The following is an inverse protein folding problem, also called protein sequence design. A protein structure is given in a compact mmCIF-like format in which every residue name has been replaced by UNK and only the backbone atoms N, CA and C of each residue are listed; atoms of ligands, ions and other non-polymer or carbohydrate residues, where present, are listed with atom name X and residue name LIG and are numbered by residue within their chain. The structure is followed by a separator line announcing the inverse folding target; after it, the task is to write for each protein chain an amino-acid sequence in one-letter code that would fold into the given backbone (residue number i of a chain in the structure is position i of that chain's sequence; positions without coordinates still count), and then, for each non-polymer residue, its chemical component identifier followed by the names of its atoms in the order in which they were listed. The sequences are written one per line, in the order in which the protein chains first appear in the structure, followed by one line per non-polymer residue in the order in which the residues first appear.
data_IF_583908929214
#
_entry.id   IF_583908929214
#
_cell.length_a   1.000
_cell.length_b   1.000
_cell.length_c   1.000
_cell.angle_alpha   90.00
_cell.angle_beta   90.00
_cell.angle_gamma   90.00
#
_symmetry.space_group_name_H-M   'P 1'
#
loop_
_entity.id
_entity.type
_entity.pdbx_description
1 polymer ?
#
# COMPACT_ATOMS: atom_id res chain seq x y z
N UNK A 1 6.56 -11.46 -9.68
CA UNK A 1 5.18 -12.30 -8.77
C UNK A 1 6.10 -13.36 -8.30
N UNK A 2 6.49 -14.31 -8.23
CA UNK A 2 7.08 -15.64 -7.31
C UNK A 2 7.57 -14.97 -6.38
N UNK A 3 8.42 -14.09 -6.62
CA UNK A 3 9.35 -13.24 -5.31
C UNK A 3 8.08 -12.93 -4.23
N UNK A 4 7.31 -11.88 -4.87
CA UNK A 4 5.89 -11.00 -4.06
C UNK A 4 5.22 -12.37 -3.24
N UNK A 5 4.73 -13.64 -3.84
CA UNK A 5 4.10 -14.49 -3.28
C UNK A 5 5.06 -15.35 -1.90
N UNK A 6 6.10 -15.66 -2.26
CA UNK A 6 7.57 -15.70 -1.14
C UNK A 6 7.10 -15.10 0.07
N UNK A 7 6.96 -13.53 -0.71
CA UNK A 7 7.04 -12.25 0.53
C UNK A 7 6.24 -12.36 1.17
N UNK A 8 4.51 -12.39 0.67
CA UNK A 8 3.45 -12.57 1.56
C UNK A 8 3.27 -14.02 2.22
N UNK A 9 3.49 -15.11 1.85
CA UNK A 9 3.39 -16.34 2.63
C UNK A 9 4.01 -15.91 3.88
N UNK A 10 5.65 -15.24 3.88
CA UNK A 10 6.10 -15.04 5.35
C UNK A 10 5.09 -13.86 6.20
N UNK A 11 4.17 -13.45 5.64
CA UNK A 11 3.52 -12.79 6.67
C UNK A 11 2.29 -13.48 6.64
N UNK A 12 1.76 -13.95 6.37
CA UNK A 12 0.31 -14.59 6.98
C UNK A 12 0.75 -15.70 7.61
N UNK A 13 2.35 -16.34 7.96
CA UNK A 13 2.75 -17.59 8.87
C UNK A 13 2.39 -16.96 10.16
N UNK A 14 2.77 -15.47 10.28
CA UNK A 14 2.84 -14.81 11.41
C UNK A 14 1.32 -13.41 11.88
N UNK A 15 0.63 -13.41 10.92
CA UNK A 15 -0.42 -12.73 11.15
C UNK A 15 -2.37 -13.40 11.25
N UNK A 16 -1.86 -14.23 12.28
CA UNK A 16 -3.66 -14.73 12.60
C UNK A 16 -4.14 -13.80 13.00
N UNK A 17 -5.38 -12.99 12.60
CA UNK A 17 -6.05 -12.18 13.16
C UNK A 17 -6.88 -11.34 12.47
N UNK A 18 -6.90 -11.39 11.19
CA UNK A 18 -8.14 -11.07 10.41
C UNK A 18 -9.54 -11.46 10.32
N UNK A 19 -9.89 -12.42 10.74
CA UNK A 19 -10.94 -13.38 10.62
C UNK A 19 -12.13 -12.42 11.44
N UNK A 20 -12.92 -12.19 11.50
CA UNK A 20 -14.57 -11.76 12.17
C UNK A 20 -15.84 -12.40 11.10
N UNK A 21 -16.44 -12.74 12.18
CA UNK A 21 -17.22 -13.32 12.32
C UNK A 21 -19.06 -12.36 11.71
N UNK A 22 -19.71 -12.92 10.89
CA UNK A 22 -21.32 -12.10 10.48
C UNK A 22 -21.66 -12.21 9.07
N UNK A 23 -22.68 -12.37 8.70
CA UNK A 23 -23.41 -12.84 7.62
C UNK A 23 -22.73 -12.74 6.00
N UNK A 24 -21.78 -13.50 5.79
CA UNK A 24 -21.33 -13.95 3.91
C UNK A 24 -21.14 -14.95 3.76
N UNK A 25 -20.59 -14.95 2.24
CA UNK A 25 -20.96 -16.50 1.33
C UNK A 25 -20.33 -17.44 2.74
N UNK A 26 -19.42 -17.57 3.28
CA UNK A 26 -18.53 -19.05 3.24
C UNK A 26 -19.08 -19.31 5.00
N UNK A 27 -19.41 -20.62 5.26
CA UNK A 27 -19.75 -21.34 6.22
C UNK A 27 -18.75 -21.51 6.99
N UNK A 28 -19.35 -20.41 8.35
CA UNK A 28 -18.50 -20.26 9.94
C UNK A 28 -19.00 -21.15 10.69
N UNK A 29 -20.35 -21.22 11.44
CA UNK A 29 -20.48 -22.45 12.10
C UNK A 29 -21.95 -22.15 12.22
N UNK A 30 -23.02 -23.48 12.44
CA UNK A 30 -24.30 -23.36 12.80
C UNK A 30 -24.33 -22.65 14.65
N UNK A 31 -25.38 -22.13 14.23
CA UNK A 31 -25.91 -22.41 15.99
C UNK A 31 -27.86 -22.46 16.11
N UNK A 32 -27.76 -22.66 16.97
CA UNK A 32 -29.63 -22.81 17.50
C UNK A 32 -30.09 -21.58 17.13
N UNK A 33 -31.18 -21.94 16.41
CA UNK A 33 -32.43 -21.13 16.06
C UNK A 33 -33.11 -20.01 17.03
N UNK A 34 -32.88 -18.55 17.24
CA UNK A 34 -33.96 -18.16 18.75
C UNK A 34 -34.99 -17.72 17.83
N UNK A 35 -36.12 -17.10 18.62
CA UNK A 35 -37.39 -16.84 18.83
C UNK A 35 -37.03 -15.22 17.79
N UNK A 36 -37.51 -14.69 17.15
CA UNK A 36 -37.09 -13.66 15.76
C UNK A 36 -36.01 -13.70 15.02
N UNK A 37 -35.87 -14.65 14.80
CA UNK A 37 -35.04 -15.22 13.98
C UNK A 37 -35.64 -15.60 12.16
N UNK A 38 -35.24 -14.58 11.20
CA UNK A 38 -36.73 -15.28 9.95
C UNK A 38 -35.98 -16.88 9.37
N UNK A 39 -37.31 -17.37 9.13
CA UNK A 39 -37.74 -18.44 9.07
C UNK A 39 -36.80 -19.31 7.58
N UNK A 40 -36.78 -17.62 6.49
CA UNK A 40 -35.40 -17.85 5.47
C UNK A 40 -34.24 -18.44 6.01
N UNK A 41 -33.89 -18.15 7.34
CA UNK A 41 -32.32 -18.23 7.34
C UNK A 41 -31.95 -19.63 8.49
N UNK A 42 -33.16 -20.13 8.42
CA UNK A 42 -33.05 -21.89 8.88
C UNK A 42 -32.68 -23.09 8.04
N UNK A 43 -31.14 -23.50 8.13
CA UNK A 43 -30.96 -24.54 7.52
C UNK A 43 -31.52 -26.16 7.72
N UNK A 44 -32.42 -26.68 6.85
CA UNK A 44 -33.56 -27.19 6.91
C UNK A 44 -33.11 -28.45 6.78
N UNK A 45 -31.55 -28.93 5.80
CA UNK A 45 -31.08 -29.88 5.88
C UNK A 45 -30.45 -30.44 7.15
N UNK A 46 -29.77 -29.68 7.95
CA UNK A 46 -29.45 -29.69 9.05
C UNK A 46 -30.48 -29.91 10.39
N UNK A 47 -31.48 -29.11 10.03
CA UNK A 47 -32.60 -28.82 11.30
C UNK A 47 -33.33 -30.67 11.05
N UNK A 48 -33.15 -31.23 9.86
CA UNK A 48 -33.83 -32.21 9.60
C UNK A 48 -33.25 -33.24 10.23
N UNK A 49 -31.95 -33.29 11.08
CA UNK A 49 -31.46 -34.38 11.67
C UNK A 49 -30.98 -34.05 13.42
N UNK A 50 -31.84 -33.44 13.60
CA UNK A 50 -32.12 -33.17 15.56
C UNK A 50 -33.09 -32.34 15.80
N UNK A 51 -33.40 -32.15 16.79
CA UNK A 51 -34.58 -31.71 17.82
C UNK A 51 -34.49 -30.67 17.94
N UNK A 52 -33.65 -29.58 16.76
CA UNK A 52 -33.35 -28.23 16.87
C UNK A 52 -33.01 -27.46 15.71
N UNK A 53 -33.87 -26.39 15.40
CA UNK A 53 -33.48 -25.79 14.41
C UNK A 53 -32.33 -24.79 14.42
N UNK A 54 -31.31 -25.17 13.35
CA UNK A 54 -30.51 -24.52 13.28
C UNK A 54 -30.59 -23.61 11.66
N UNK A 55 -29.13 -21.87 12.73
CA UNK A 55 -29.52 -21.44 11.76
C UNK A 55 -27.98 -21.57 10.61
N UNK A 56 -27.44 -21.38 9.87
CA UNK A 56 -25.78 -21.91 8.95
C UNK A 56 -25.96 -20.35 9.86
N UNK A 57 -25.06 -19.81 9.74
CA UNK A 57 -23.81 -18.82 10.28
C UNK A 57 -22.94 -18.81 9.11
N UNK A 58 -22.91 -17.47 8.39
CA UNK A 58 -22.23 -17.44 7.24
C UNK A 58 -20.91 -16.24 7.39
N UNK A 59 -20.18 -15.83 6.95
CA UNK A 59 -18.69 -14.98 7.18
C UNK A 59 -18.75 -14.06 6.83
N UNK A 60 -18.83 -12.65 7.40
CA UNK A 60 -18.62 -11.33 6.77
C UNK A 60 -17.69 -10.68 7.04
N UNK A 61 -16.96 -10.76 5.58
CA UNK A 61 -16.65 -9.77 5.11
C UNK A 61 -17.08 -9.28 4.26
N UNK A 62 -17.63 -7.97 3.58
CA UNK A 62 -17.65 -7.24 2.77
C UNK A 62 -16.23 -6.41 2.27
N UNK A 63 -16.21 -7.63 1.48
CA UNK A 63 -14.37 -7.30 0.99
C UNK A 63 -14.20 -5.61 0.95
N UNK A 64 -13.09 -5.35 1.51
CA UNK A 64 -13.07 -4.10 1.33
C UNK A 64 -11.84 -3.91 0.18
N UNK A 65 -12.28 -2.52 -0.45
CA UNK A 65 -11.76 -1.97 -1.32
C UNK A 65 -10.56 -1.42 -1.12
N UNK A 66 -9.25 -2.00 -1.78
CA UNK A 66 -8.26 -1.53 -1.25
C UNK A 66 -7.27 -1.02 -3.08
N UNK A 67 -6.99 0.72 -2.91
CA UNK A 67 -6.63 0.65 -4.35
C UNK A 67 -5.36 0.78 -3.71
N UNK A 68 -4.17 0.84 -5.18
CA UNK A 68 -2.33 0.96 -4.33
C UNK A 68 -2.06 1.44 -5.70
N UNK A 69 -1.52 2.47 -5.35
CA UNK A 69 -0.43 3.45 -6.05
C UNK A 69 1.27 2.99 -5.85
N UNK A 70 1.72 3.37 -7.12
CA UNK A 70 3.08 2.71 -7.39
C UNK A 70 3.74 4.26 -7.92
N UNK A 71 4.60 4.39 -7.36
CA UNK A 71 5.13 5.36 -7.83
C UNK A 71 5.69 4.85 -8.95
N UNK A 72 5.85 5.35 -10.26
CA UNK A 72 6.92 5.26 -11.64
C UNK A 72 8.01 5.99 -11.94
N UNK A 73 8.34 7.02 -11.42
CA UNK A 73 8.82 8.44 -11.82
C UNK A 73 10.12 8.16 -11.93
N UNK A 74 11.12 8.75 -12.69
CA UNK A 74 12.52 8.65 -12.48
C UNK A 74 13.60 8.88 -11.67
N UNK A 75 12.72 9.68 -10.24
CA UNK A 75 13.36 9.56 -9.26
C UNK A 75 13.05 8.56 -8.49
N UNK A 76 12.27 7.56 -8.71
CA UNK A 76 12.15 5.92 -8.11
C UNK A 76 13.12 5.39 -8.90
N UNK A 77 13.48 5.54 -9.65
CA UNK A 77 14.72 4.34 -10.42
C UNK A 77 16.09 4.38 -9.63
N UNK A 78 16.14 5.34 -8.53
CA UNK A 78 17.95 5.64 -7.71
C UNK A 78 17.94 3.78 -6.74
N UNK A 79 19.27 3.59 -6.96
CA UNK A 79 20.08 2.44 -6.05
C UNK A 79 21.53 2.93 -6.05
N UNK A 80 21.42 3.06 -4.41
CA UNK A 80 23.12 3.26 -4.08
C UNK A 80 24.04 2.00 -3.98
N UNK A 81 24.91 1.88 -3.98
CA UNK A 81 25.70 1.18 -3.61
C UNK A 81 25.16 0.31 -2.06
N UNK A 82 24.48 0.68 -1.33
CA UNK A 82 24.31 0.26 -0.22
C UNK A 82 22.88 -0.65 -0.11
N UNK A 83 22.41 -0.36 -1.32
CA UNK A 83 20.83 -0.84 -1.10
C UNK A 83 21.17 -2.68 -2.61
N UNK A 84 20.23 -3.00 -1.81
CA UNK A 84 19.95 -4.26 -2.79
C UNK A 84 19.72 -4.44 -4.34
N UNK A 85 18.62 -3.21 -4.20
CA UNK A 85 17.60 -3.39 -5.38
C UNK A 85 16.90 -1.46 -5.69
N UNK A 86 16.67 -1.35 -6.46
CA UNK A 86 16.21 0.62 -6.41
C UNK A 86 14.54 0.95 -5.95
N UNK A 87 14.67 1.68 -5.65
CA UNK A 87 13.38 2.17 -5.27
C UNK A 87 12.35 2.01 -5.79
N UNK A 88 11.83 1.57 -6.96
CA UNK A 88 10.96 0.74 -7.91
C UNK A 88 10.73 -0.06 -7.77
N UNK A 89 11.79 -0.89 -8.12
CA UNK A 89 11.88 -2.48 -7.52
C UNK A 89 11.35 -2.94 -6.80
N UNK A 90 11.85 -1.78 -5.10
CA UNK A 90 11.32 -1.97 -3.61
C UNK A 90 9.91 -1.76 -3.34
N UNK A 91 9.06 -0.84 -4.17
CA UNK A 91 7.49 -0.47 -4.50
C UNK A 91 7.13 -1.27 -4.90
N UNK A 92 7.44 -1.50 -6.16
CA UNK A 92 6.63 -2.75 -7.34
C UNK A 92 6.66 -4.11 -6.24
N UNK A 93 7.94 -4.86 -5.66
CA UNK A 93 7.79 -5.45 -4.72
C UNK A 93 6.44 -5.87 -3.59
N UNK A 94 6.91 -4.82 -3.13
CA UNK A 94 5.80 -4.36 -1.98
C UNK A 94 4.15 -4.20 -2.07
N UNK A 95 4.13 -3.52 -3.45
CA UNK A 95 2.47 -3.20 -4.02
C UNK A 95 2.30 -4.80 -4.81
N UNK A 96 2.69 -6.02 -5.21
CA UNK A 96 2.34 -6.76 -5.49
C UNK A 96 2.40 -8.06 -4.55
N UNK A 97 2.57 -7.78 -3.46
CA UNK A 97 2.75 -8.91 -2.41
C UNK A 97 1.83 -8.16 -1.11
N UNK A 98 1.42 -7.14 -1.25
CA UNK A 98 0.27 -6.68 -0.51
C UNK A 98 -0.95 -7.51 -1.50
N UNK A 99 -0.90 -7.02 -2.53
CA UNK A 99 -2.05 -7.03 -3.55
C UNK A 99 -2.16 -9.02 -3.17
N UNK A 100 -1.24 -10.06 -3.28
CA UNK A 100 -1.24 -11.05 -2.93
C UNK A 100 -2.58 -11.31 -1.75
N UNK A 101 -1.72 -10.61 -1.14
CA UNK A 101 -2.43 -10.64 0.59
C UNK A 101 -3.76 -10.37 0.51
N UNK A 102 -4.11 -8.98 0.25
CA UNK A 102 -4.95 -8.84 0.53
C UNK A 102 -6.16 -9.56 -0.48
N UNK A 103 -5.75 -9.78 -1.67
CA UNK A 103 -6.55 -10.84 -2.58
C UNK A 103 -7.01 -12.30 -2.15
N UNK A 104 -6.02 -12.67 -1.57
CA UNK A 104 -6.18 -14.09 -0.78
C UNK A 104 -6.72 -13.81 0.57
N UNK A 105 -7.01 -12.36 1.36
CA UNK A 105 -7.89 -12.21 2.49
C UNK A 105 -9.12 -11.80 1.93
N UNK A 106 -9.39 -12.30 0.65
CA UNK A 106 -10.90 -11.60 -0.01
C UNK A 106 -11.52 -10.18 -0.34
N UNK A 107 -10.05 -9.42 -0.48
CA UNK A 107 -10.36 -8.06 -0.60
C UNK A 107 -10.44 -7.81 -1.99
N UNK A 108 -10.71 -6.54 -2.70
CA UNK A 108 -11.09 -6.15 -3.70
C UNK A 108 -9.76 -5.29 -3.75
N UNK A 109 -8.82 -5.44 -4.89
CA UNK A 109 -7.44 -4.87 -5.35
C UNK A 109 -8.08 -4.21 -6.78
N UNK A 110 -7.23 -3.02 -6.96
CA UNK A 110 -6.69 -2.23 -8.03
C UNK A 110 -5.80 -0.92 -8.11
N UNK A 111 -5.08 -0.71 -9.09
CA UNK A 111 -4.51 0.09 -9.04
C UNK A 111 -5.00 1.58 -9.03
N UNK A 112 -4.46 2.52 -8.70
CA UNK A 112 -4.76 4.13 -8.35
C UNK A 112 -4.42 4.30 -10.08
N UNK A 113 -5.34 4.97 -11.02
CA UNK A 113 -5.66 5.58 -12.37
C UNK A 113 -5.54 4.49 -13.61
N UNK A 114 -5.53 3.39 -13.11
CA UNK A 114 -5.72 2.52 -13.96
C UNK A 114 -6.92 2.18 -14.63
N UNK A 115 -7.56 1.48 -15.71
CA UNK A 115 -8.41 1.51 -16.46
C UNK A 115 -9.15 0.05 -15.86
N UNK A 116 -9.06 -0.36 -14.44
CA UNK A 116 -9.77 -1.31 -14.21
C UNK A 116 -10.61 -1.14 -12.94
N UNK A 117 -11.76 -2.24 -12.92
CA UNK A 117 -12.37 -1.88 -11.74
C UNK A 117 -11.79 -2.25 -10.33
N UNK A 118 -11.93 -2.56 -8.85
CA UNK A 118 -11.63 -3.30 -7.94
C UNK A 118 -12.35 -4.69 -8.16
N UNK A 119 -11.71 -5.71 -8.36
CA UNK A 119 -11.63 -7.05 -8.12
C UNK A 119 -11.02 -8.02 -6.85
N UNK A 120 -11.58 -9.14 -7.28
CA UNK A 120 -10.40 -10.30 -5.98
C UNK A 120 -9.81 -11.72 -7.38
N UNK A 121 -9.39 -12.48 -6.55
CA UNK A 121 -8.79 -13.89 -7.24
C UNK A 121 -7.86 -13.08 -8.39
N UNK A 122 -7.21 -14.64 -8.85
CA UNK A 122 -5.95 -14.87 -9.47
C UNK A 122 -5.54 -13.84 -10.72
N UNK A 123 -7.15 -13.87 -11.62
CA UNK A 123 -6.90 -12.92 -12.88
C UNK A 123 -7.12 -11.84 -12.68
N UNK A 124 -7.43 -11.00 -11.30
CA UNK A 124 -6.92 -9.47 -11.09
C UNK A 124 -5.52 -9.35 -10.44
N UNK A 125 -4.86 -10.53 -10.08
CA UNK A 125 -3.53 -10.58 -9.53
C UNK A 125 -2.05 -10.15 -10.75
N UNK A 126 -2.93 -11.15 -11.57
CA UNK A 126 -2.08 -11.14 -12.79
C UNK A 126 -2.22 -10.00 -13.76
N UNK A 127 -3.55 -9.25 -13.59
CA UNK A 127 -3.68 -7.95 -14.10
C UNK A 127 -2.72 -6.75 -13.69
N UNK A 128 -2.72 -6.31 -12.24
CA UNK A 128 -2.22 -5.84 -11.34
C UNK A 128 -0.71 -5.67 -11.75
N UNK A 129 -0.23 -7.43 -12.06
CA UNK A 129 1.06 -7.42 -12.30
C UNK A 129 1.79 -7.07 -13.74
N UNK A 130 0.71 -7.33 -14.65
CA UNK A 130 1.16 -6.86 -15.85
C UNK A 130 1.34 -4.97 -15.88
N UNK A 131 0.57 -4.55 -15.75
CA UNK A 131 0.34 -3.45 -14.95
C UNK A 131 1.49 -2.18 -14.57
N UNK A 132 1.67 -3.18 -13.14
CA UNK A 132 3.09 -3.07 -12.68
C UNK A 132 4.32 -2.88 -13.22
N UNK A 133 4.52 -3.98 -14.38
CA UNK A 133 5.84 -3.93 -14.75
C UNK A 133 5.69 -3.33 -15.97
N UNK A 134 4.60 -2.30 -16.28
CA UNK A 134 4.79 -1.49 -17.64
C UNK A 134 5.06 -0.28 -17.14
N UNK A 135 6.03 0.17 -17.56
CA UNK A 135 6.51 1.84 -17.30
C UNK A 135 5.76 2.57 -18.13
N UNK A 136 5.04 3.38 -17.38
CA UNK A 136 4.64 4.71 -18.24
C UNK A 136 5.48 5.77 -18.96
N UNK A 137 5.30 6.24 -20.47
CA UNK A 137 6.10 6.75 -21.01
C UNK A 137 5.34 7.90 -21.63
N UNK A 138 5.98 8.97 -21.71
CA UNK A 138 7.05 9.79 -20.98
C UNK A 138 6.77 9.55 -19.35
N UNK A 139 8.24 9.51 -18.74
CA UNK A 139 8.44 9.69 -17.41
C UNK A 139 8.48 11.02 -16.15
N UNK A 140 7.75 11.48 -15.54
CA UNK A 140 8.41 12.58 -15.15
C UNK A 140 9.42 12.48 -13.96
N UNK A 141 10.17 13.39 -13.71
CA UNK A 141 10.89 13.30 -12.15
C UNK A 141 10.42 12.91 -11.12
N UNK A 142 9.21 13.14 -11.05
CA UNK A 142 8.98 13.06 -9.38
C UNK A 142 7.47 12.37 -9.56
N UNK A 143 6.90 11.57 -9.36
CA UNK A 143 5.40 11.17 -9.21
C UNK A 143 4.38 11.74 -8.17
N UNK A 144 3.38 12.04 -9.19
CA UNK A 144 1.99 12.35 -9.05
C UNK A 144 0.77 11.57 -8.85
N UNK A 145 0.22 11.29 -7.65
CA UNK A 145 -1.26 9.92 -8.19
C UNK A 145 -2.39 10.87 -8.82
N UNK A 146 -2.37 9.93 -10.28
CA UNK A 146 -3.64 9.92 -11.23
C UNK A 146 -4.90 10.46 -10.33
N UNK A 147 -5.56 11.20 -11.33
CA UNK A 147 -7.14 10.96 -10.61
C UNK A 147 -7.74 9.64 -10.08
N UNK A 148 -8.31 9.79 -9.48
CA UNK A 148 -8.93 8.21 -9.42
C UNK A 148 -10.60 8.53 -9.04
N UNK A 149 -11.70 7.66 -9.42
CA UNK A 149 -12.74 8.17 -8.78
C UNK A 149 -12.96 6.70 -7.89
N UNK A 150 -12.28 7.02 -6.97
CA UNK A 150 -12.22 6.34 -5.38
C UNK A 150 -13.82 5.84 -5.16
N UNK A 151 -14.08 4.19 -5.00
CA UNK A 151 -15.46 3.50 -4.27
C UNK A 151 -15.54 4.45 -2.58
N UNK A 152 -16.55 4.70 -2.29
CA UNK A 152 -16.78 5.36 -0.61
C UNK A 152 -16.42 4.39 0.05
N UNK A 153 -15.93 4.71 1.21
CA UNK A 153 -15.35 3.62 2.69
C UNK A 153 -14.43 3.15 2.38
N UNK A 154 -13.51 2.83 0.91
CA UNK A 154 -12.75 2.09 0.62
C UNK A 154 -11.15 2.45 1.67
N UNK A 155 -9.82 1.99 1.32
CA UNK A 155 -8.87 2.27 1.45
C UNK A 155 -7.69 2.22 0.38
N UNK A 156 -6.63 3.15 0.52
CA UNK A 156 -5.40 3.23 -0.25
C UNK A 156 -4.08 3.42 0.19
N UNK A 157 -3.49 2.62 -0.56
CA UNK A 157 -2.06 2.59 -0.53
C UNK A 157 -0.90 3.08 -1.77
N UNK A 158 -0.22 4.34 -0.88
CA UNK A 158 0.82 5.23 -1.78
C UNK A 158 1.89 4.76 -2.04
N UNK A 159 2.80 4.41 -2.52
CA UNK A 159 4.30 3.80 -2.66
C UNK A 159 5.43 4.82 -3.40
N UNK A 160 5.71 5.83 -2.74
CA UNK A 160 6.28 6.79 -3.95
C UNK A 160 7.88 7.46 -3.02
N UNK A 161 8.61 8.08 -3.05
CA UNK A 161 9.64 8.52 -2.53
C UNK A 161 9.08 9.78 -1.55
N UNK A 162 7.77 10.59 -2.47
CA UNK A 162 7.57 11.58 -1.88
C UNK A 162 8.41 12.64 -1.81
N UNK A 163 9.07 12.80 -2.84
CA UNK A 163 10.06 14.25 -3.32
C UNK A 163 9.62 15.27 -4.41
N UNK A 164 8.94 14.97 -4.59
CA UNK A 164 8.26 15.69 -5.80
C UNK A 164 7.44 17.28 -5.08
N UNK A 165 6.56 17.74 -5.78
CA UNK A 165 5.79 19.05 -5.10
C UNK A 165 4.79 18.53 -4.74
N UNK A 166 4.21 19.13 -3.61
CA UNK A 166 3.45 18.36 -2.35
C UNK A 166 1.86 18.86 -2.97
N UNK A 167 1.82 19.74 -3.61
CA UNK A 167 0.82 20.82 -4.48
C UNK A 167 0.22 19.46 -5.29
N UNK A 168 0.79 18.40 -5.95
CA UNK A 168 0.58 17.16 -6.75
C UNK A 168 -0.20 16.18 -6.18
N UNK A 169 0.42 15.85 -5.11
CA UNK A 169 0.11 14.88 -3.62
C UNK A 169 -1.36 15.23 -2.93
N UNK A 170 -0.83 16.28 -2.66
CA UNK A 170 -2.34 17.21 -1.72
C UNK A 170 -4.11 17.14 -2.41
N UNK A 171 -4.22 17.03 -3.42
CA UNK A 171 -5.39 16.89 -4.37
C UNK A 171 -6.00 15.26 -4.37
N UNK A 172 -4.72 14.47 -4.66
CA UNK A 172 -5.15 13.10 -4.51
C UNK A 172 -6.02 12.66 -3.24
N UNK A 173 -4.94 13.08 -2.16
CA UNK A 173 -5.59 12.29 -0.67
C UNK A 173 -6.36 12.92 -0.44
N UNK A 174 -6.56 14.64 -0.74
CA UNK A 174 -8.32 15.68 -0.29
C UNK A 174 -9.34 14.32 -1.25
N UNK A 175 -9.27 14.49 -2.16
CA UNK A 175 -10.45 13.29 -3.20
C UNK A 175 -10.38 12.14 -2.35
N UNK A 176 -9.33 11.17 -1.86
CA UNK A 176 -9.68 10.18 -1.16
C UNK A 176 -10.64 10.06 0.11
N UNK A 177 -9.97 11.27 0.67
CA UNK A 177 -10.82 11.66 2.00
C UNK A 177 -12.25 12.37 1.74
N UNK A 178 -12.81 12.92 0.75
CA UNK A 178 -14.03 12.82 0.58
C UNK A 178 -14.74 12.11 0.52
N UNK A 179 -14.14 10.33 -0.68
CA UNK A 179 -14.97 9.70 -0.69
C UNK A 179 -14.82 8.89 0.71
N UNK A 180 -14.26 9.22 1.68
CA UNK A 180 -14.47 8.68 3.29
C UNK A 180 -12.92 7.07 2.97
N UNK A 181 -12.36 7.37 1.79
CA UNK A 181 -10.81 6.54 2.00
C UNK A 181 -9.92 7.24 2.98
N UNK A 182 -10.00 5.44 3.67
CA UNK A 182 -8.66 6.11 4.82
C UNK A 182 -7.31 5.60 4.35
N UNK A 183 -6.10 5.54 4.70
CA UNK A 183 -4.90 4.87 3.97
C UNK A 183 -3.63 4.74 4.43
N UNK A 184 -2.50 4.50 3.67
CA UNK A 184 -1.48 4.59 4.09
C UNK A 184 -0.17 4.96 3.07
N UNK A 185 0.08 5.73 3.49
CA UNK A 185 1.64 6.16 2.96
C UNK A 185 2.88 5.69 2.79
N UNK A 186 3.75 4.82 2.41
CA UNK A 186 4.80 4.87 2.51
C UNK A 186 6.02 5.46 1.97
N UNK A 187 6.76 5.94 2.62
CA UNK A 187 7.90 6.69 1.81
C UNK A 187 8.80 5.77 1.33
N UNK A 188 9.50 5.27 0.14
CA UNK A 188 10.29 4.41 0.22
C UNK A 188 11.63 5.65 -0.25
N UNK A 189 12.83 5.04 0.60
CA UNK A 189 14.03 6.04 0.16
C UNK A 189 14.91 4.72 0.12
N UNK A 190 16.24 5.08 -0.33
CA UNK A 190 17.68 4.47 -0.67
C UNK A 190 18.58 5.05 0.76
N UNK A 191 19.00 4.42 1.11
CA UNK A 191 19.89 4.27 2.60
C UNK A 191 20.67 5.65 2.56
N UNK A 192 21.28 5.90 1.40
CA UNK A 192 22.42 7.21 1.12
C UNK A 192 22.00 8.59 1.13
N UNK A 193 20.33 8.13 0.16
CA UNK A 193 19.50 9.28 0.80
C UNK A 193 19.63 10.41 1.70
N UNK A 194 19.90 9.17 3.16
CA UNK A 194 19.90 9.96 4.51
C UNK A 194 21.41 10.28 4.88
N UNK A 195 21.74 8.80 4.61
CA UNK A 195 23.01 9.04 5.34
C UNK A 195 24.19 10.19 4.68
N UNK A 196 23.90 10.21 3.14
CA UNK A 196 24.96 11.38 2.48
C UNK A 196 26.25 11.28 2.41
N UNK A 197 26.33 9.92 2.28
CA UNK A 197 27.84 9.06 2.01
C UNK A 197 28.59 10.17 1.26
N UNK A 198 28.68 10.86 0.67
CA UNK A 198 29.21 11.54 -0.34
C UNK A 198 30.44 12.66 0.59
N UNK A 199 31.47 11.87 0.17
CA UNK A 199 32.84 12.81 0.69
C UNK A 199 33.83 13.30 -0.46
N UNK A 200 33.34 13.16 -1.24
CA UNK A 200 34.10 13.72 -2.38
C UNK A 200 33.04 13.89 -4.10
N UNK A 201 33.33 14.62 -4.57
CA UNK A 201 32.58 15.30 -5.94
C UNK A 201 30.86 14.60 -5.85
N UNK A 202 29.91 14.86 -5.51
CA UNK A 202 28.83 14.77 -5.83
C UNK A 202 28.72 15.32 -7.30
N UNK A 203 28.30 14.88 -8.69
CA UNK A 203 27.45 15.35 -9.44
C UNK A 203 26.44 14.58 -9.35
N UNK A 204 25.53 16.17 -8.74
CA UNK A 204 24.04 15.94 -8.60
C UNK A 204 23.53 15.74 -9.83
N UNK A 205 23.33 14.92 -10.73
CA UNK A 205 22.50 14.78 -11.93
C UNK A 205 21.04 14.86 -11.40
N UNK A 206 20.71 15.95 -11.38
CA UNK A 206 19.27 16.34 -11.88
C UNK A 206 19.18 15.86 -13.43
N UNK A 207 18.44 14.69 -13.32
CA UNK A 207 18.65 14.08 -14.96
C UNK A 207 18.20 15.34 -16.28
N UNK A 208 19.48 15.86 -16.71
CA UNK A 208 19.43 16.96 -17.34
C UNK A 208 20.17 18.43 -17.12
N UNK A 209 20.80 18.03 -15.89
CA UNK A 209 22.27 19.65 -15.35
C UNK A 209 23.44 19.04 -14.77
N UNK A 210 24.47 19.12 -15.57
CA UNK A 210 25.81 19.01 -14.31
C UNK A 210 25.92 20.57 -13.55
N UNK A 211 26.12 19.97 -12.31
CA UNK A 211 27.02 20.96 -11.63
C UNK A 211 27.69 20.37 -10.57
N UNK A 212 29.16 20.89 -10.77
CA UNK A 212 30.52 20.15 -9.71
C UNK A 212 30.15 20.69 -8.48
N UNK A 213 30.52 20.53 -7.52
CA UNK A 213 30.64 21.38 -6.12
C UNK A 213 31.57 20.38 -5.80
N UNK A 214 32.02 21.90 -4.71
CA UNK A 214 33.85 21.82 -4.07
C UNK A 214 33.57 20.56 -2.14
N UNK A 215 34.31 20.06 -1.92
CA UNK A 215 33.95 18.99 -0.71
C UNK A 215 34.13 20.09 0.55
N UNK A 216 34.88 21.00 0.77
CA UNK A 216 34.36 21.93 2.01
C UNK A 216 32.53 21.92 1.98
N UNK A 217 31.98 22.13 1.16
CA UNK A 217 30.61 22.87 0.71
C UNK A 217 29.98 21.54 0.87
N UNK A 218 30.33 20.73 0.70
CA UNK A 218 29.68 19.01 0.79
C UNK A 218 29.06 18.86 1.82
N UNK A 219 29.41 18.71 3.33
CA UNK A 219 28.76 18.96 5.13
C UNK A 219 28.19 19.74 4.79
N UNK A 220 28.17 21.18 4.64
CA UNK A 220 27.16 22.10 4.86
C UNK A 220 25.61 21.79 4.01
N UNK A 221 25.82 21.13 2.75
CA UNK A 221 24.85 20.41 1.52
C UNK A 221 24.26 19.47 2.57
N UNK A 222 25.13 18.40 3.04
CA UNK A 222 24.41 17.15 3.95
C UNK A 222 23.60 17.77 5.05
N UNK A 223 23.82 18.77 5.69
CA UNK A 223 23.03 19.10 6.57
C UNK A 223 21.94 19.93 6.16
N UNK A 224 21.94 20.78 5.03
CA UNK A 224 20.43 20.82 4.85
C UNK A 224 19.85 20.20 4.18
N UNK A 225 20.58 19.24 3.43
CA UNK A 225 19.31 18.17 2.18
C UNK A 225 18.92 17.53 3.55
N UNK A 226 19.57 17.15 4.60
CA UNK A 226 19.09 16.18 6.07
C UNK A 226 17.90 17.19 6.92
N UNK A 227 18.10 18.48 6.55
CA UNK A 227 16.55 19.44 7.21
C UNK A 227 15.89 19.51 6.24
N UNK A 228 15.66 19.20 4.60
CA UNK A 228 14.92 19.58 3.85
C UNK A 228 13.78 18.19 4.16
N UNK A 229 14.50 17.16 4.16
CA UNK A 229 13.81 15.37 3.86
C UNK A 229 13.38 15.47 5.42
N UNK A 230 13.85 16.34 6.40
CA UNK A 230 13.09 15.79 7.59
C UNK A 230 12.29 17.04 7.84
N UNK A 231 11.97 18.26 7.44
CA UNK A 231 10.69 19.26 6.54
C UNK A 231 9.53 18.59 5.94
N UNK A 232 10.06 17.88 4.94
CA UNK A 232 9.40 17.45 3.60
C UNK A 232 8.66 16.17 4.87
N UNK A 233 9.11 15.39 5.49
CA UNK A 233 8.42 14.19 5.84
C UNK A 233 7.47 14.91 7.37
N UNK A 234 8.22 15.63 7.98
CA UNK A 234 7.03 16.41 8.91
C UNK A 234 5.61 16.90 7.94
N UNK A 235 5.61 17.85 6.75
CA UNK A 235 4.44 18.09 5.66
C UNK A 235 3.82 16.76 5.60
N UNK A 236 4.34 15.72 4.92
CA UNK A 236 3.83 14.55 4.57
C UNK A 236 2.72 14.04 5.73
N UNK A 237 3.77 14.01 7.05
CA UNK A 237 2.96 13.40 7.69
C UNK A 237 2.19 14.21 8.73
N UNK A 238 1.96 15.63 8.44
CA UNK A 238 0.67 16.61 8.59
C UNK A 238 -0.44 16.29 7.55
N UNK A 239 0.25 16.26 6.15
CA UNK A 239 -1.07 16.12 5.60
C UNK A 239 -1.69 14.74 5.49
N UNK A 240 -1.29 13.65 6.10
CA UNK A 240 -1.43 12.37 6.09
C UNK A 240 -2.46 12.42 7.37
N UNK A 241 -2.43 12.68 8.86
CA UNK A 241 -2.67 12.88 9.84
C UNK A 241 -4.38 13.46 8.94
N UNK A 242 -4.13 14.67 8.33
CA UNK A 242 -5.44 15.75 8.33
C UNK A 242 -6.53 14.68 7.28
N UNK A 243 -6.30 13.71 6.15
CA UNK A 243 -6.77 12.86 5.33
C UNK A 243 -7.43 11.54 6.32
N UNK A 244 -6.65 11.38 7.37
CA UNK A 244 -7.23 10.17 8.27
C UNK A 244 -6.23 9.07 8.19
N UNK A 245 -4.94 8.77 7.41
CA UNK A 245 -3.60 8.04 6.95
C UNK A 245 -2.92 8.01 7.92
N UNK A 246 -1.99 7.07 7.77
CA UNK A 246 -0.50 6.50 8.17
C UNK A 246 0.56 6.80 7.23
N UNK A 247 1.60 7.19 7.62
CA UNK A 247 2.48 7.02 7.10
C UNK A 247 3.51 6.49 8.01
N UNK A 248 4.82 5.72 6.73
CA UNK A 248 6.59 5.39 7.37
C UNK A 248 7.24 5.26 6.49
N UNK A 249 8.44 5.53 6.61
CA UNK A 249 9.22 5.59 5.69
C UNK A 249 10.19 3.62 5.76
N UNK A 250 10.18 3.70 4.76
CA UNK A 250 10.91 2.14 4.67
C UNK A 250 12.28 2.35 3.31
N UNK A 251 13.19 1.55 4.22
CA UNK A 251 14.59 1.92 3.11
C UNK A 251 14.95 1.06 2.39
N UNK A 252 15.56 0.71 1.52
CA UNK A 252 15.57 -0.25 0.37
C UNK A 252 16.66 -1.35 1.05
N UNK A 253 17.57 -0.79 2.03
CA UNK A 253 18.58 -1.98 2.29
C UNK A 253 17.81 -2.84 3.56
N UNK A 254 16.74 -2.55 4.05
CA UNK A 254 15.48 -2.96 4.84
C UNK A 254 15.15 -4.21 4.51
N UNK A 255 14.86 -5.17 5.48
CA UNK A 255 13.94 -6.31 4.94
C UNK A 255 12.36 -5.73 4.68
N UNK A 256 11.85 -6.40 3.18
CA UNK A 256 10.69 -5.97 2.70
C UNK A 256 9.57 -6.78 3.53
N UNK A 257 9.83 -7.69 4.43
CA UNK A 257 8.60 -8.04 4.97
C UNK A 257 8.19 -7.60 5.95
N UNK A 258 9.30 -5.82 6.62
CA UNK A 258 8.64 -5.09 7.60
C UNK A 258 7.80 -4.52 7.02
N UNK A 259 8.13 -3.75 5.62
CA UNK A 259 7.08 -2.72 5.07
C UNK A 259 5.89 -3.54 4.84
N UNK A 260 5.90 -4.46 4.65
CA UNK A 260 4.79 -5.05 4.04
C UNK A 260 3.76 -5.33 5.35
N UNK A 261 4.53 -5.96 6.43
CA UNK A 261 3.86 -5.68 8.02
C UNK A 261 3.08 -4.49 8.22
N UNK A 262 3.72 -3.62 8.10
CA UNK A 262 3.64 -2.54 8.37
C UNK A 262 1.98 -1.79 7.93
N UNK A 263 2.27 -2.23 5.91
CA UNK A 263 1.40 -1.91 5.58
C UNK A 263 0.14 -2.43 5.50
N UNK A 264 0.12 -3.78 5.87
CA UNK A 264 -1.14 -4.83 5.87
C UNK A 264 -2.08 -4.67 7.21
N UNK A 265 -0.31 -4.52 7.95
CA UNK A 265 -1.70 -3.74 9.37
C UNK A 265 -2.16 -2.34 9.84
N UNK A 266 -2.14 -1.68 8.84
CA UNK A 266 -2.33 -0.37 8.69
C UNK A 266 -3.38 -0.10 7.87
N UNK A 267 -3.46 -0.87 6.34
CA UNK A 267 -5.03 -1.16 5.99
C UNK A 267 -5.98 -1.91 7.11
N UNK A 268 -5.37 -2.68 7.72
CA UNK A 268 -6.63 -3.73 9.05
C UNK A 268 -6.72 -2.99 9.80
N UNK A 269 -6.17 -1.82 10.58
CA UNK A 269 -6.84 -1.10 11.51
C UNK A 269 -8.20 -0.19 11.02
N UNK A 270 -9.29 -0.31 12.28
CA UNK A 270 -9.93 0.49 11.83
C UNK A 270 -9.33 1.96 12.19
N UNK A 271 -10.48 2.58 10.89
CA UNK A 271 -10.05 4.63 10.96
C UNK A 271 -10.48 4.66 12.43
N UNK A 272 -9.37 5.68 13.15
CA UNK A 272 -9.87 6.28 14.22
C UNK A 272 -10.85 7.24 14.44
#
# INVERSE_FOLDING_TARGET
MAEAERLAASVVAGAHGRRRAGPGETFWQYRQAMPGDPNTAVDWRRSARSDHLFIREMEWEAAQTVWVWRDAALSMDYRSEFAPRSKIERATLLALALSVLLIRGGERVALVGAPMRPATGETQLRRIAAMVAEEPAPRPDFGAPPETPFLRGGKAVFLSDFLGPLETLEPALMKAAEAGVTGAMMQILDPAEERFPFDGRVVFESMGREVDFETHRARGLADAYRRRLAERRDALERIARRCGWRMTTHHTDVSPRRGLLWLFGAIGAPGR
#
